data_IF_712331152268
#
_entry.id   IF_712331152268
#
_cell.length_a   1.000
_cell.length_b   1.000
_cell.length_c   1.000
_cell.angle_alpha   90.00
_cell.angle_beta   90.00
_cell.angle_gamma   90.00
#
_symmetry.space_group_name_H-M   'P 1'
#
loop_
_entity.id
_entity.type
_entity.pdbx_description
1 polymer ?
#
# COMPACT_ATOMS: atom_id res chain seq x y z
N UNK A 1 -19.95 -22.60 8.80
CA UNK A 1 -19.51 -23.48 8.59
C UNK A 1 -17.95 -23.64 7.06
N UNK A 2 -16.61 -22.92 7.76
CA UNK A 2 -16.35 -22.45 6.47
C UNK A 2 -15.19 -23.82 6.58
N UNK A 3 -15.10 -24.52 4.99
CA UNK A 3 -14.70 -25.47 5.02
C UNK A 3 -12.94 -25.32 4.38
N UNK A 4 -12.29 -24.56 4.93
CA UNK A 4 -10.68 -24.09 4.80
C UNK A 4 -9.76 -25.13 3.77
N UNK A 5 -9.11 -25.42 2.89
CA UNK A 5 -8.58 -26.14 2.25
C UNK A 5 -6.90 -25.38 2.47
N UNK A 6 -6.29 -26.51 3.26
CA UNK A 6 -4.89 -26.11 3.48
C UNK A 6 -3.87 -26.81 2.45
N UNK A 7 -2.76 -25.90 1.89
CA UNK A 7 -1.91 -26.44 0.95
C UNK A 7 -0.59 -26.21 1.90
N UNK A 8 0.37 -27.83 2.06
CA UNK A 8 1.17 -28.38 2.63
C UNK A 8 2.52 -28.20 2.19
N UNK A 9 3.40 -27.61 1.99
CA UNK A 9 4.42 -27.63 0.72
C UNK A 9 5.54 -28.45 1.63
N UNK A 10 5.88 -29.92 1.28
CA UNK A 10 6.57 -30.62 2.38
C UNK A 10 7.86 -30.91 2.10
N UNK A 11 8.19 -30.00 0.91
CA UNK A 11 9.92 -30.09 0.58
C UNK A 11 10.51 -29.02 -0.10
N UNK A 12 11.02 -27.84 0.89
CA UNK A 12 11.41 -26.64 0.56
C UNK A 12 12.59 -26.11 -0.23
N UNK A 13 13.61 -26.86 -0.13
CA UNK A 13 15.22 -27.16 -0.27
C UNK A 13 14.95 -27.50 -2.34
N UNK A 14 13.61 -28.26 -2.39
CA UNK A 14 13.80 -28.41 -4.00
C UNK A 14 12.97 -27.46 -4.80
N UNK A 15 11.70 -27.10 -4.18
CA UNK A 15 11.06 -25.94 -4.45
C UNK A 15 11.44 -24.63 -4.87
N UNK A 16 12.80 -24.03 -3.64
CA UNK A 16 13.56 -23.02 -3.99
C UNK A 16 14.40 -23.06 -4.68
N UNK A 17 15.21 -23.60 -4.93
CA UNK A 17 16.21 -23.70 -6.31
C UNK A 17 15.81 -24.31 -7.81
N UNK A 18 14.37 -24.29 -7.81
CA UNK A 18 13.59 -24.20 -8.94
C UNK A 18 13.48 -22.68 -9.23
N UNK A 19 12.41 -22.19 -8.66
CA UNK A 19 11.98 -20.88 -8.28
C UNK A 19 13.55 -19.58 -8.62
N UNK A 20 14.35 -20.29 -8.08
CA UNK A 20 15.83 -19.15 -8.07
C UNK A 20 16.53 -19.35 -9.66
N UNK A 21 15.79 -20.61 -10.41
CA UNK A 21 16.01 -20.91 -11.80
C UNK A 21 14.96 -20.00 -12.87
N UNK A 22 14.49 -19.22 -12.19
CA UNK A 22 13.71 -18.79 -13.38
C UNK A 22 11.91 -19.86 -13.43
N UNK A 23 11.93 -20.83 -12.77
CA UNK A 23 11.13 -21.87 -12.87
C UNK A 23 9.46 -20.86 -12.80
N UNK A 24 8.48 -21.28 -13.66
CA UNK A 24 7.29 -21.06 -13.15
C UNK A 24 6.45 -22.25 -12.38
N UNK A 25 5.85 -22.42 -11.32
CA UNK A 25 5.03 -23.05 -10.91
C UNK A 25 3.55 -23.36 -10.70
N UNK A 26 3.15 -23.88 -11.80
CA UNK A 26 1.76 -23.99 -12.31
C UNK A 26 0.82 -25.27 -11.50
N UNK A 27 0.44 -24.25 -10.73
CA UNK A 27 -0.64 -25.35 -9.75
C UNK A 27 -2.13 -25.00 -10.49
N UNK A 28 -2.63 -26.47 -10.30
CA UNK A 28 -3.84 -26.88 -11.12
C UNK A 28 -4.43 -27.54 -10.31
N UNK A 29 -5.55 -26.82 -9.99
CA UNK A 29 -6.69 -27.63 -8.91
C UNK A 29 -7.46 -27.85 -9.91
N UNK A 30 -7.89 -29.41 -9.74
CA UNK A 30 -9.10 -30.18 -10.60
C UNK A 30 -9.69 -30.40 -9.59
N UNK A 31 -11.35 -29.72 -9.46
CA UNK A 31 -12.34 -30.47 -8.63
C UNK A 31 -13.08 -31.22 -9.29
N UNK A 32 -12.98 -32.50 -9.03
CA UNK A 32 -13.62 -33.40 -9.50
C UNK A 32 -15.16 -33.36 -8.75
N UNK A 33 -16.23 -32.55 -9.36
CA UNK A 33 -17.39 -32.88 -9.17
C UNK A 33 -18.61 -31.89 -9.25
N UNK A 34 -19.48 -32.05 -10.61
CA UNK A 34 -20.86 -31.27 -10.37
C UNK A 34 -20.46 -29.97 -11.66
N UNK A 35 -21.34 -30.01 -12.98
CA UNK A 35 -20.79 -29.11 -13.98
C UNK A 35 -21.90 -27.75 -13.84
N UNK A 36 -20.13 -26.93 -13.57
CA UNK A 36 -20.97 -25.76 -13.77
C UNK A 36 -19.41 -24.80 -14.18
N UNK A 37 -19.88 -24.07 -15.23
CA UNK A 37 -18.03 -23.20 -15.33
C UNK A 37 -17.96 -22.81 -14.53
N UNK A 38 -16.97 -23.22 -13.47
CA UNK A 38 -16.36 -22.48 -12.56
C UNK A 38 -15.46 -21.98 -13.21
N UNK A 39 -15.37 -20.39 -14.01
CA UNK A 39 -14.74 -19.64 -14.28
C UNK A 39 -14.45 -18.75 -12.60
N UNK A 40 -13.49 -18.90 -12.02
CA UNK A 40 -12.86 -18.02 -11.18
C UNK A 40 -13.40 -17.02 -11.56
N UNK A 41 -14.66 -16.14 -10.77
CA UNK A 41 -14.95 -15.43 -10.33
C UNK A 41 -13.88 -14.31 -9.83
N UNK A 42 -12.78 -14.22 -10.65
CA UNK A 42 -11.90 -12.70 -9.48
C UNK A 42 -13.40 -11.98 -8.94
N UNK A 43 -13.95 -12.16 -8.15
CA UNK A 43 -14.41 -11.70 -7.48
C UNK A 43 -13.52 -10.21 -7.16
N UNK A 44 -13.68 -9.61 -8.04
CA UNK A 44 -13.55 -8.02 -8.09
C UNK A 44 -13.33 -7.51 -6.62
N UNK A 45 -12.87 -7.92 -5.79
CA UNK A 45 -12.87 -7.31 -4.50
C UNK A 45 -13.79 -5.44 -4.79
N UNK A 46 -14.26 -5.64 -3.89
CA UNK A 46 -15.24 -4.31 -4.58
C UNK A 46 -14.31 -3.06 -4.03
N UNK A 47 -14.14 -2.08 -5.07
CA UNK A 47 -12.68 -1.00 -4.55
C UNK A 47 -12.84 -0.65 -3.31
N UNK A 48 -13.96 -0.52 -2.46
CA UNK A 48 -14.31 -0.20 -1.43
C UNK A 48 -13.61 -1.02 -0.17
N UNK A 49 -13.57 -2.14 -0.65
CA UNK A 49 -12.63 -3.37 0.23
C UNK A 49 -11.31 -3.35 0.50
N UNK A 50 -10.54 -2.13 -0.58
CA UNK A 50 -9.09 -2.18 -0.93
C UNK A 50 -8.75 -0.90 -0.05
N UNK A 51 -9.98 -0.13 0.46
CA UNK A 51 -9.38 1.25 1.23
C UNK A 51 -9.43 1.50 2.56
N UNK A 52 -8.36 1.90 2.87
CA UNK A 52 -7.95 2.10 4.79
C UNK A 52 -8.01 3.23 5.07
N UNK A 53 -8.89 3.76 6.19
CA UNK A 53 -8.67 4.98 6.23
C UNK A 53 -7.22 5.28 7.26
N UNK A 54 -6.90 6.99 6.13
CA UNK A 54 -5.32 7.18 6.55
C UNK A 54 -4.89 7.10 8.09
N UNK A 55 -5.44 7.44 9.22
CA UNK A 55 -5.66 7.37 10.53
C UNK A 55 -5.26 5.50 10.64
N UNK A 56 -6.13 4.75 10.64
CA UNK A 56 -5.74 3.88 10.62
C UNK A 56 -4.39 2.76 10.24
N UNK A 57 -4.30 3.36 8.82
CA UNK A 57 -3.49 3.06 8.20
C UNK A 57 -1.73 3.57 8.76
N UNK A 58 -1.82 4.65 9.39
CA UNK A 58 -0.65 5.62 9.60
C UNK A 58 -0.14 4.52 11.33
N UNK A 59 -1.17 4.60 11.95
CA UNK A 59 -0.81 3.60 13.26
C UNK A 59 -0.51 2.07 12.70
N UNK A 60 -1.16 1.47 12.35
CA UNK A 60 -1.14 0.01 11.76
C UNK A 60 0.82 0.26 11.24
N UNK A 61 0.83 1.10 10.17
CA UNK A 61 2.43 1.14 9.61
C UNK A 61 3.42 1.42 11.14
N UNK A 62 3.02 2.47 11.96
CA UNK A 62 4.06 3.02 12.79
C UNK A 62 4.25 1.80 13.90
N UNK A 63 3.46 1.03 14.03
CA UNK A 63 3.65 -0.66 15.02
C UNK A 63 4.63 -0.77 14.20
N UNK A 64 4.42 -1.64 12.86
CA UNK A 64 5.41 -2.38 12.52
C UNK A 64 6.82 -2.17 12.17
N UNK A 65 6.74 -1.03 12.03
CA UNK A 65 8.32 -0.44 11.74
C UNK A 65 8.95 -0.09 13.52
N UNK A 66 7.86 -0.78 14.44
CA UNK A 66 8.95 -0.57 15.84
C UNK A 66 8.54 1.02 16.28
N UNK A 67 8.32 2.05 15.50
CA UNK A 67 8.21 3.45 16.15
C UNK A 67 7.22 3.47 17.56
N UNK A 68 7.17 3.86 18.71
CA UNK A 68 6.92 4.60 19.88
C UNK A 68 5.84 5.62 19.49
N UNK A 69 4.58 5.26 19.15
CA UNK A 69 3.16 5.84 19.14
C UNK A 69 3.44 7.34 18.00
N UNK A 70 3.44 7.19 16.94
CA UNK A 70 3.03 8.52 16.36
C UNK A 70 0.94 8.92 16.88
N UNK A 71 0.86 8.96 17.43
CA UNK A 71 -0.43 9.75 17.55
C UNK A 71 -1.24 10.38 16.50
N UNK A 72 -2.09 9.80 15.47
CA UNK A 72 -2.51 10.36 14.42
C UNK A 72 -3.45 11.49 14.52
N UNK A 73 -2.96 12.53 13.93
CA UNK A 73 -3.70 14.06 14.57
C UNK A 73 -5.10 13.82 14.05
N UNK A 74 -6.24 13.88 14.96
CA UNK A 74 -7.82 13.72 14.77
C UNK A 74 -8.06 14.71 13.65
N UNK A 75 -8.85 14.17 12.63
CA UNK A 75 -9.19 14.95 11.38
C UNK A 75 -9.73 16.65 11.89
N UNK A 76 -9.13 17.49 11.03
CA UNK A 76 -10.07 18.87 11.65
C UNK A 76 -11.43 19.39 11.34
N UNK A 77 -12.10 19.87 12.07
CA UNK A 77 -13.65 19.79 11.44
C UNK A 77 -14.20 20.36 9.81
N UNK A 78 -14.49 19.75 8.80
CA UNK A 78 -15.05 19.86 7.86
C UNK A 78 -13.70 19.55 7.19
N UNK A 79 -13.17 18.71 7.06
CA UNK A 79 -11.74 17.84 6.46
C UNK A 79 -12.22 17.09 5.74
N UNK A 80 -11.90 16.86 4.61
CA UNK A 80 -12.19 15.86 3.45
C UNK A 80 -11.77 13.90 4.27
N UNK A 81 -12.23 13.49 3.88
CA UNK A 81 -11.84 11.67 4.56
C UNK A 81 -10.92 11.72 3.65
N UNK A 82 -9.73 10.85 4.32
CA UNK A 82 -8.42 10.57 3.46
C UNK A 82 -8.53 9.22 3.70
N UNK A 83 -8.60 8.48 2.55
CA UNK A 83 -8.43 6.91 2.57
C UNK A 83 -7.17 6.70 1.49
N UNK A 84 -6.56 5.45 2.31
CA UNK A 84 -5.83 4.98 1.00
C UNK A 84 -5.82 3.54 0.31
N UNK A 85 -5.23 3.63 -0.87
CA UNK A 85 -5.36 2.31 -1.33
C UNK A 85 -4.40 1.18 -0.55
N UNK A 86 -4.36 -0.27 -0.53
CA UNK A 86 -3.98 -1.24 0.12
C UNK A 86 -2.87 -0.95 -0.80
N UNK A 87 -2.63 -1.07 -2.23
CA UNK A 87 -1.32 -0.70 -2.98
C UNK A 87 -0.06 0.63 -2.33
N UNK A 88 -1.23 1.12 -2.56
CA UNK A 88 -0.35 2.36 -1.85
C UNK A 88 0.05 2.33 -0.21
N UNK A 89 -0.40 2.02 0.74
CA UNK A 89 0.13 1.78 1.67
C UNK A 89 1.24 0.44 1.89
N UNK A 90 1.21 -0.52 0.83
CA UNK A 90 2.48 -1.20 0.68
C UNK A 90 3.43 -0.57 0.41
N UNK A 91 3.46 0.68 -0.69
CA UNK A 91 4.51 1.12 -0.79
C UNK A 91 5.01 2.13 -0.51
N UNK A 92 4.74 2.63 0.70
CA UNK A 92 4.57 3.66 1.77
C UNK A 92 5.53 2.16 2.94
N UNK A 93 4.78 1.63 2.87
CA UNK A 93 5.91 0.69 3.87
C UNK A 93 7.35 0.42 3.57
N UNK A 94 7.22 -0.19 2.17
CA UNK A 94 8.26 -0.65 1.65
C UNK A 94 9.03 0.41 1.51
N UNK A 95 8.50 1.96 1.70
CA UNK A 95 9.58 3.04 1.12
C UNK A 95 10.21 3.60 2.85
N UNK A 96 9.25 2.98 3.56
CA UNK A 96 9.43 3.53 5.21
C UNK A 96 10.66 2.83 5.58
N UNK A 97 10.74 1.57 4.93
CA UNK A 97 11.73 0.39 5.93
C UNK A 97 13.02 0.34 4.84
N UNK A 98 13.31 1.33 3.58
CA UNK A 98 14.70 1.15 3.12
C UNK A 98 14.80 2.56 3.05
N UNK A 99 14.22 3.29 3.86
CA UNK A 99 14.84 4.63 4.39
C UNK A 99 16.51 4.36 4.52
N UNK A 100 16.91 5.81 3.90
CA UNK A 100 18.31 5.73 4.73
C UNK A 100 18.49 5.91 5.89
N UNK A 101 19.63 5.10 6.54
CA UNK A 101 19.67 5.54 7.79
C UNK A 101 20.36 7.06 8.26
N UNK A 102 20.61 7.72 7.31
CA UNK A 102 20.38 9.35 7.16
C UNK A 102 18.97 9.91 7.66
N UNK A 103 17.54 9.37 7.15
CA UNK A 103 16.24 9.86 7.62
C UNK A 103 15.38 8.98 8.30
N UNK A 104 15.19 9.79 9.63
CA UNK A 104 14.38 9.67 10.90
C UNK A 104 13.02 8.89 9.97
N UNK A 105 12.60 8.00 10.03
CA UNK A 105 11.47 6.98 9.95
C UNK A 105 10.11 7.81 10.77
N UNK A 106 10.63 8.47 11.94
CA UNK A 106 9.29 9.43 12.82
C UNK A 106 9.13 10.23 11.99
N UNK A 107 10.42 11.11 11.66
CA UNK A 107 10.21 12.77 11.02
C UNK A 107 9.35 12.07 9.66
N UNK A 108 9.72 11.34 8.56
CA UNK A 108 9.16 11.19 7.42
C UNK A 108 7.47 10.79 8.30
N UNK A 109 7.05 10.52 8.90
CA UNK A 109 6.05 9.84 9.30
C UNK A 109 4.99 10.60 9.39
N UNK A 110 5.78 11.80 10.34
CA UNK A 110 5.23 12.97 10.61
C UNK A 110 5.14 14.11 9.69
N UNK A 111 6.01 14.19 8.43
CA UNK A 111 5.73 14.95 7.72
C UNK A 111 4.38 14.45 6.46
N UNK A 112 4.02 13.22 6.44
CA UNK A 112 3.04 12.08 5.64
C UNK A 112 2.03 13.00 6.01
N UNK A 113 1.57 12.67 7.39
CA UNK A 113 0.48 12.92 8.23
C UNK A 113 0.07 14.63 8.04
N UNK A 114 1.53 15.41 8.12
CA UNK A 114 1.05 16.65 8.08
C UNK A 114 0.48 17.12 6.76
N UNK A 115 1.33 16.55 5.66
CA UNK A 115 0.51 16.50 3.90
C UNK A 115 -1.24 16.04 3.77
N UNK A 116 -1.25 14.68 4.46
CA UNK A 116 -2.50 14.37 4.84
C UNK A 116 -3.34 15.17 5.25
N UNK A 117 -3.03 15.90 6.03
CA UNK A 117 -4.06 17.05 7.08
C UNK A 117 -4.26 18.01 5.99
N UNK A 118 -3.25 18.56 5.36
CA UNK A 118 -3.03 19.72 4.45
C UNK A 118 -4.31 19.75 3.10
N UNK A 119 -4.04 18.30 2.63
CA UNK A 119 -4.39 17.84 1.46
C UNK A 119 -5.86 17.57 1.69
N UNK A 120 -6.68 17.02 3.07
CA UNK A 120 -7.91 16.75 3.74
C UNK A 120 -9.06 18.39 3.69
N UNK A 121 -8.04 19.48 4.03
CA UNK A 121 -8.84 21.05 3.91
C UNK A 121 -8.21 21.45 2.88
N UNK A 122 -7.38 21.29 1.94
CA UNK A 122 -7.48 21.67 0.94
C UNK A 122 -7.18 20.72 -0.30
N UNK A 123 -7.99 20.27 -1.02
CA UNK A 123 -8.05 19.20 -2.06
C UNK A 123 -7.08 19.53 -2.97
N UNK A 124 -7.04 20.85 -3.47
CA UNK A 124 -6.79 20.81 -4.94
C UNK A 124 -5.44 21.95 -4.49
N UNK A 125 -4.89 22.23 -3.15
CA UNK A 125 -3.22 22.21 -3.04
C UNK A 125 -2.31 22.04 -3.90
N UNK A 126 -2.41 21.04 -3.87
CA UNK A 126 -1.02 20.73 -4.70
C UNK A 126 -1.54 20.39 -6.96
N UNK A 127 -0.14 20.66 -7.20
CA UNK A 127 -0.40 20.38 -8.66
C UNK A 127 -1.01 19.37 -9.22
N UNK A 128 -1.41 18.99 -10.52
CA UNK A 128 -1.98 18.11 -11.37
C UNK A 128 -0.92 17.10 -12.00
N UNK A 129 -1.22 15.85 -11.48
CA UNK A 129 -0.23 14.79 -11.95
C UNK A 129 -0.66 14.76 -13.35
N UNK A 130 0.65 13.72 -14.32
CA UNK A 130 0.09 13.26 -15.70
C UNK A 130 -1.21 12.77 -15.80
N UNK A 131 -1.73 11.77 -14.74
CA UNK A 131 -2.91 10.93 -14.58
C UNK A 131 -3.87 11.96 -14.67
N UNK A 132 -4.99 11.72 -15.62
CA UNK A 132 -6.43 12.66 -15.24
C UNK A 132 -6.96 12.73 -13.76
N UNK A 133 -7.11 14.05 -13.26
CA UNK A 133 -7.72 14.32 -12.19
C UNK A 133 -6.88 13.57 -11.10
N UNK A 134 -5.97 13.48 -11.74
CA UNK A 134 -5.00 12.83 -10.25
C UNK A 134 -3.53 14.13 -10.06
N UNK A 135 -3.68 14.28 -8.51
CA UNK A 135 -3.16 15.55 -7.72
C UNK A 135 -1.43 14.41 -7.40
N UNK A 136 -0.16 15.42 -7.34
CA UNK A 136 1.35 14.78 -6.87
C UNK A 136 1.58 15.73 -5.41
N UNK A 137 1.82 15.10 -4.21
CA UNK A 137 2.41 15.52 -3.21
C UNK A 137 3.96 14.66 -3.26
N UNK A 138 4.69 15.89 -2.36
CA UNK A 138 5.90 14.99 -1.87
C UNK A 138 6.11 15.74 -0.77
N UNK A 139 5.68 14.69 0.48
CA UNK A 139 5.23 15.04 1.77
C UNK A 139 6.95 15.02 2.44
N UNK A 140 7.73 14.31 1.33
CA UNK A 140 9.20 14.13 2.11
C UNK A 140 9.94 13.91 0.63
N UNK A 141 11.25 14.40 0.72
CA UNK A 141 12.16 14.50 -0.61
C UNK A 141 12.51 12.97 -1.36
N UNK A 142 11.92 12.69 -2.17
CA UNK A 142 11.69 11.50 -2.59
C UNK A 142 10.91 10.47 -2.41
N UNK A 143 10.04 11.36 -1.68
CA UNK A 143 8.47 10.42 -1.73
C UNK A 143 7.50 10.95 -2.06
N UNK A 144 7.11 10.70 -3.34
CA UNK A 144 6.10 11.10 -4.26
C UNK A 144 4.38 10.11 -3.89
N UNK A 145 3.69 10.84 -3.32
CA UNK A 145 2.17 10.65 -3.24
C UNK A 145 1.54 11.05 -4.28
N UNK A 146 0.97 9.83 -5.49
CA UNK A 146 -0.26 10.41 -6.11
C UNK A 146 -1.63 10.40 -5.42
N UNK A 147 -2.74 11.45 -5.46
CA UNK A 147 -3.90 11.47 -4.84
C UNK A 147 -4.78 11.87 -5.96
N UNK A 148 -6.53 11.72 -5.47
CA UNK A 148 -7.25 12.12 -6.16
C UNK A 148 -8.56 12.47 -5.19
N UNK A 149 -9.37 13.43 -5.93
CA UNK A 149 -10.78 13.39 -5.12
C UNK A 149 -11.68 12.72 -5.53
N UNK A 150 -12.44 11.88 -4.84
CA UNK A 150 -13.46 11.30 -5.28
C UNK A 150 -14.65 11.39 -4.49
N UNK A 151 -15.58 11.31 -4.52
CA UNK A 151 -17.06 11.18 -3.71
C UNK A 151 -16.94 12.24 -2.20
N UNK A 152 -16.44 13.10 -2.28
CA UNK A 152 -16.18 14.17 -1.31
C UNK A 152 -15.04 13.41 0.09
N UNK A 153 -14.25 12.41 -0.73
CA UNK A 153 -13.64 11.69 -0.12
C UNK A 153 -11.88 11.79 -0.62
N UNK A 154 -10.67 11.59 -0.31
CA UNK A 154 -9.41 12.09 -0.96
C UNK A 154 -9.01 10.48 -0.72
N UNK A 155 -8.58 10.18 -1.84
CA UNK A 155 -7.85 8.21 -2.32
C UNK A 155 -6.61 8.85 -2.51
N UNK A 156 -5.67 8.59 -1.56
CA UNK A 156 -3.87 8.23 -1.80
C UNK A 156 -4.46 6.60 -2.67
N UNK A 157 -3.59 6.96 -4.14
CA UNK A 157 -3.53 5.81 -5.08
C UNK A 157 -2.20 5.01 -5.10
N UNK A 158 -0.79 6.09 -5.04
CA UNK A 158 0.09 5.26 -5.31
C UNK A 158 1.26 6.20 -4.45
N UNK A 159 2.28 5.34 -4.34
CA UNK A 159 3.42 6.15 -3.34
C UNK A 159 4.62 5.54 -4.71
N UNK A 160 5.30 6.97 -4.99
CA UNK A 160 6.35 6.68 -6.06
C UNK A 160 7.98 6.85 -5.44
N UNK A 161 8.79 5.73 -5.55
CA UNK A 161 10.07 6.08 -5.22
C UNK A 161 10.99 6.17 -6.44
N UNK A 162 11.33 8.10 -7.16
CA UNK A 162 11.77 8.40 -8.62
C UNK A 162 13.25 8.11 -8.26
N UNK A 163 13.58 7.93 -7.31
CA UNK A 163 15.35 7.61 -6.95
C UNK A 163 15.29 6.10 -7.08
N UNK A 164 14.57 5.24 -7.07
CA UNK A 164 14.77 3.76 -6.65
C UNK A 164 15.66 3.79 -5.44
N UNK A 165 15.61 4.96 -4.50
CA UNK A 165 16.72 4.72 -3.15
C UNK A 165 16.19 3.49 -2.38
N UNK A 166 15.42 3.13 -2.30
CA UNK A 166 14.55 1.71 -2.13
C UNK A 166 14.68 0.31 -2.31
N UNK A 167 15.17 -0.05 -3.76
CA UNK A 167 15.61 -1.33 -4.19
C UNK A 167 17.03 -1.29 -4.52
N UNK A 168 17.83 -0.80 -3.18
CA UNK A 168 19.77 -1.03 -3.20
C UNK A 168 19.73 -2.04 -2.19
N UNK A 169 18.26 -2.02 -1.19
CA UNK A 169 18.62 -2.90 -0.02
C UNK A 169 18.57 -4.08 -0.59
N UNK A 170 18.35 -5.11 -1.69
CA UNK A 170 19.01 -6.80 -2.21
C UNK A 170 20.29 -6.48 -3.13
N UNK A 171 21.34 -6.18 -2.19
CA UNK A 171 22.62 -6.58 -2.56
C UNK A 171 23.49 -6.51 -1.11
N UNK A 172 23.66 -7.61 -0.83
CA UNK A 172 25.00 -9.16 -0.21
C UNK A 172 24.30 -10.02 0.01
#
# INVERSE_FOLDING_TARGET
>A
MATGWAVEIRHKDSLARQVARGAQLRVQLNATAGGGDARPALDAEPVEAELIDAPSALAALARRIGLARPVPRPPAPGAAPVVWRRGALRELERWLTACPAERDSVWCLRQLDAVLALIARWPAFYPPAPAAGVRRAEPVPGCLLDYRVRDARIEILTVIDPDGACAMGERE
#
